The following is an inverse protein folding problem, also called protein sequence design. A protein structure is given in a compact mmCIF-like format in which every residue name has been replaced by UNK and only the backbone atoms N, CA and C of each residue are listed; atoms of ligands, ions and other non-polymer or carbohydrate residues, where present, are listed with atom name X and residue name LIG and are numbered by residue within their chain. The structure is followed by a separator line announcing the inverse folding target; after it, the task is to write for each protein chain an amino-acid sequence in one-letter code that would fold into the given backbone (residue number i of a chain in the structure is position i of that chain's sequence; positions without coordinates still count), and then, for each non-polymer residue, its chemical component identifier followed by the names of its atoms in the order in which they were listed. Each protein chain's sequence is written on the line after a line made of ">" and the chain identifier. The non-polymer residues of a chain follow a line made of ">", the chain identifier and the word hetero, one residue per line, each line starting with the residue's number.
data_IF_148534056589
#
_entry.id   IF_148534056589
#
_cell.length_a   1.000
_cell.length_b   1.000
_cell.length_c   1.000
_cell.angle_alpha   90.00
_cell.angle_beta   90.00
_cell.angle_gamma   90.00
#
_symmetry.space_group_name_H-M   'P 1'
#
loop_
_entity.id
_entity.type
_entity.pdbx_description
1 polymer ?
#
# COMPACT_ATOMS: atom_id res chain seq x y z
N UNK A 1 1.51 14.69 4.41
CA UNK A 1 2.68 14.16 3.65
C UNK A 1 3.87 15.46 4.38
N UNK A 2 5.08 14.81 4.95
CA UNK A 2 6.38 15.67 4.54
C UNK A 2 7.09 15.34 3.40
N UNK A 3 7.21 16.61 3.11
CA UNK A 3 7.11 17.15 1.14
C UNK A 3 8.74 16.45 0.40
N UNK A 4 9.58 15.31 1.21
CA UNK A 4 10.24 15.37 1.05
C UNK A 4 10.71 13.93 0.77
N UNK A 5 9.73 13.08 0.65
CA UNK A 5 9.19 11.62 -0.18
C UNK A 5 8.36 11.23 -0.94
N UNK A 6 8.13 12.23 -2.07
CA UNK A 6 6.96 12.13 -2.58
C UNK A 6 6.79 11.45 -4.33
N UNK A 7 7.60 10.97 -4.66
CA UNK A 7 8.65 11.02 -6.27
C UNK A 7 7.18 9.42 -6.37
N UNK A 8 6.63 9.44 -7.56
CA UNK A 8 6.55 8.35 -7.79
C UNK A 8 6.83 7.52 -9.08
N UNK A 9 7.93 6.63 -8.76
CA UNK A 9 9.00 6.08 -9.60
C UNK A 9 8.13 6.24 -11.10
N UNK A 10 9.01 6.38 -12.23
CA UNK A 10 8.23 6.16 -13.43
C UNK A 10 8.31 4.03 -13.94
N UNK A 11 7.40 3.59 -14.40
CA UNK A 11 6.85 2.46 -14.98
C UNK A 11 8.27 1.52 -15.46
N UNK A 12 8.93 2.39 -16.03
CA UNK A 12 10.64 1.02 -16.44
C UNK A 12 11.69 1.34 -15.22
N UNK A 13 11.80 2.56 -14.54
CA UNK A 13 12.77 2.74 -13.01
C UNK A 13 11.78 1.72 -12.46
N UNK A 14 10.51 1.37 -11.96
CA UNK A 14 10.29 0.27 -11.07
C UNK A 14 10.37 -0.58 -11.57
N UNK A 15 9.86 -1.13 -12.66
CA UNK A 15 10.07 -2.40 -13.20
C UNK A 15 11.72 -3.11 -13.44
N UNK A 16 12.11 -1.92 -13.56
CA UNK A 16 13.97 -2.61 -13.25
C UNK A 16 13.82 -2.94 -11.98
N UNK A 17 14.17 -2.06 -11.10
CA UNK A 17 14.30 -1.85 -9.60
C UNK A 17 13.71 -3.39 -9.11
N UNK A 18 12.44 -3.49 -9.28
CA UNK A 18 12.06 -4.83 -8.85
C UNK A 18 12.65 -5.99 -9.63
N UNK A 19 12.96 -6.15 -10.87
CA UNK A 19 13.97 -7.65 -11.63
C UNK A 19 15.13 -7.57 -10.36
N UNK A 20 15.58 -6.51 -10.67
CA UNK A 20 16.89 -6.30 -9.77
C UNK A 20 17.24 -7.20 -8.19
N UNK A 21 16.08 -6.45 -7.46
CA UNK A 21 15.86 -6.52 -6.06
C UNK A 21 15.50 -8.17 -6.32
N UNK A 22 14.57 -8.49 -6.95
CA UNK A 22 14.55 -10.23 -6.59
C UNK A 22 14.96 -10.62 -6.95
N UNK A 23 15.97 -10.46 -7.84
CA UNK A 23 17.34 -11.36 -8.25
C UNK A 23 18.22 -11.57 -6.66
N UNK A 24 18.15 -9.88 -6.92
CA UNK A 24 19.69 -9.43 -4.81
C UNK A 24 19.18 -10.34 -3.96
N UNK A 25 17.66 -10.74 -3.82
CA UNK A 25 17.04 -11.70 -2.50
C UNK A 25 17.05 -13.07 -3.08
N UNK A 26 16.67 -13.55 -4.21
CA UNK A 26 16.86 -15.13 -4.41
C UNK A 26 19.14 -15.24 -4.38
N UNK A 27 19.54 -14.83 -4.38
CA UNK A 27 20.37 -15.21 -4.66
C UNK A 27 21.61 -14.67 -3.39
N UNK A 28 20.69 -14.13 -2.53
CA UNK A 28 21.22 -13.59 -1.15
C UNK A 28 22.26 -12.31 -1.15
N UNK A 29 21.72 -11.74 -1.94
CA UNK A 29 23.15 -10.46 -2.06
C UNK A 29 22.69 -9.47 -1.48
N UNK A 30 22.95 -9.48 -0.33
CA UNK A 30 22.23 -8.06 0.44
C UNK A 30 22.87 -6.90 0.32
N UNK A 31 24.27 -6.66 -0.12
CA UNK A 31 24.59 -5.37 -0.10
C UNK A 31 24.20 -4.71 -1.66
N UNK A 32 23.55 -5.55 -2.25
CA UNK A 32 23.32 -5.22 -3.74
C UNK A 32 21.71 -4.70 -3.51
N UNK A 33 21.12 -5.38 -2.96
CA UNK A 33 19.44 -5.52 -2.17
C UNK A 33 19.04 -4.21 -1.52
N UNK A 34 20.54 -3.61 -0.37
CA UNK A 34 20.63 -2.69 0.04
C UNK A 34 21.17 -1.36 -0.83
N UNK A 35 21.51 -1.71 -1.18
CA UNK A 35 21.74 -0.35 -2.66
C UNK A 35 20.72 0.07 -3.42
N UNK A 36 19.58 -0.99 -3.92
CA UNK A 36 19.03 -0.61 -4.81
C UNK A 36 17.63 -0.10 -3.86
N UNK A 37 17.95 -0.37 -2.37
CA UNK A 37 16.39 0.65 -1.49
C UNK A 37 16.87 1.66 -1.38
N UNK A 38 18.92 1.99 -1.16
CA UNK A 38 18.67 3.26 -0.77
C UNK A 38 18.65 4.24 -2.17
N UNK A 39 18.84 4.14 -3.38
CA UNK A 39 18.78 4.43 -4.54
C UNK A 39 17.45 4.77 -4.95
N UNK A 40 16.52 3.88 -4.37
CA UNK A 40 14.86 4.06 -4.49
C UNK A 40 14.62 5.46 -3.51
N UNK A 41 15.53 5.66 -2.63
CA UNK A 41 14.90 6.52 -1.28
C UNK A 41 15.55 8.25 -1.50
N UNK A 42 17.13 7.70 -2.27
CA UNK A 42 17.81 8.37 -2.58
C UNK A 42 17.52 9.24 -4.07
N UNK A 43 16.59 9.18 -4.89
CA UNK A 43 15.75 9.46 -6.11
C UNK A 43 13.81 9.92 -5.04
N UNK A 44 14.11 9.74 -3.88
CA UNK A 44 12.80 10.50 -3.03
C UNK A 44 11.41 9.76 -3.46
N UNK A 45 11.33 8.00 -3.75
CA UNK A 45 10.26 7.64 -3.99
C UNK A 45 9.78 7.61 -2.75
N UNK A 46 8.16 7.58 -2.76
CA UNK A 46 7.74 7.81 -2.13
C UNK A 46 7.85 6.46 -0.75
N UNK A 47 6.98 6.01 -0.07
CA UNK A 47 7.18 4.82 1.36
C UNK A 47 6.26 4.07 0.07
N UNK A 48 5.30 3.99 0.15
CA UNK A 48 4.11 3.28 -0.74
C UNK A 48 5.43 2.39 -1.73
N UNK A 49 6.21 3.37 -2.35
CA UNK A 49 6.53 2.86 -3.87
C UNK A 49 7.60 1.67 -2.94
N UNK A 50 8.21 1.95 -2.23
CA UNK A 50 9.63 1.54 -1.69
C UNK A 50 9.26 -0.24 -1.17
N UNK A 51 8.09 0.00 0.00
CA UNK A 51 7.31 -0.84 0.79
C UNK A 51 6.56 -1.73 0.38
N UNK A 52 5.68 -1.66 -0.47
CA UNK A 52 4.61 -2.48 -1.01
C UNK A 52 4.92 -2.47 -2.50
N UNK A 53 5.28 -1.50 -3.23
CA UNK A 53 5.39 -1.62 -5.15
C UNK A 53 6.80 -2.47 -5.03
N UNK A 54 7.97 -2.33 -4.21
CA UNK A 54 9.03 -2.92 -4.43
C UNK A 54 9.62 -4.11 -3.05
N UNK A 55 9.22 -4.13 -2.59
CA UNK A 55 10.00 -5.14 -1.01
C UNK A 55 8.99 -5.95 -1.21
N UNK A 56 7.79 -5.68 -0.92
CA UNK A 56 6.09 -6.69 -1.08
C UNK A 56 6.18 -6.94 -2.32
N UNK A 57 6.22 -6.64 -3.35
CA UNK A 57 6.01 -7.02 -4.49
C UNK A 57 7.23 -8.28 -4.89
N UNK A 58 8.65 -8.16 -4.39
CA UNK A 58 9.31 -8.97 -4.58
C UNK A 58 9.29 -9.96 -3.76
N UNK A 59 8.40 -10.07 -2.31
CA UNK A 59 8.93 -11.02 -1.07
C UNK A 59 7.08 -11.87 -1.89
N UNK A 60 6.27 -11.46 -2.26
CA UNK A 60 5.31 -12.44 -3.24
C UNK A 60 5.17 -12.60 -4.04
N UNK A 61 6.35 -12.53 -5.35
CA UNK A 61 6.92 -13.01 -6.36
C UNK A 61 7.48 -14.60 -5.83
N UNK A 62 8.70 -14.35 -4.48
CA UNK A 62 9.31 -15.44 -4.18
C UNK A 62 8.33 -16.12 -3.32
N UNK A 63 7.36 -15.97 -2.89
CA UNK A 63 6.19 -17.18 -2.22
C UNK A 63 5.64 -17.69 -3.37
N UNK A 64 5.18 -17.14 -4.49
CA UNK A 64 4.86 -17.53 -5.62
C UNK A 64 5.83 -18.99 -6.11
N UNK A 65 7.14 -18.48 -6.34
CA UNK A 65 8.01 -19.39 -6.69
C UNK A 65 8.40 -20.32 -5.92
N UNK A 66 8.41 -20.33 -4.43
CA UNK A 66 8.66 -21.22 -3.48
C UNK A 66 7.21 -22.95 -3.58
N UNK A 67 5.98 -21.88 -3.44
CA UNK A 67 4.86 -22.55 -3.65
C UNK A 67 4.76 -23.83 -4.96
N UNK A 68 5.51 -23.00 -6.41
CA UNK A 68 5.43 -24.11 -7.13
C UNK A 68 6.38 -24.56 -7.24
N UNK A 69 7.45 -24.86 -6.15
CA UNK A 69 8.41 -25.74 -5.74
C UNK A 69 10.04 -25.75 -6.77
N UNK A 70 10.08 -23.93 -7.36
CA UNK A 70 11.19 -23.57 -7.95
C UNK A 70 12.06 -22.78 -7.10
N UNK A 71 12.29 -22.63 -6.06
CA UNK A 71 13.01 -22.06 -4.70
C UNK A 71 12.63 -22.97 -3.68
N UNK A 72 13.46 -22.83 -2.65
CA UNK A 72 13.41 -23.97 -1.16
C UNK A 72 13.41 -23.21 -0.60
N UNK A 73 12.61 -23.71 0.86
CA UNK A 73 11.87 -22.97 1.65
C UNK A 73 13.39 -21.33 2.36
N UNK A 74 14.37 -22.62 2.23
CA UNK A 74 15.87 -21.58 3.03
C UNK A 74 15.82 -20.46 2.12
N UNK A 75 15.33 -20.55 0.87
CA UNK A 75 15.84 -19.34 -0.26
C UNK A 75 14.65 -18.03 0.44
N UNK A 76 13.50 -18.66 0.29
CA UNK A 76 12.25 -18.07 1.05
C UNK A 76 12.88 -17.02 2.31
N UNK A 77 13.02 -17.83 3.57
CA UNK A 77 13.40 -17.38 5.08
C UNK A 77 14.45 -16.41 4.71
N UNK A 78 15.75 -16.86 4.18
CA UNK A 78 16.64 -15.47 3.52
C UNK A 78 15.95 -14.72 2.47
N UNK A 79 15.00 -14.40 1.87
CA UNK A 79 14.90 -13.41 1.24
C UNK A 79 14.12 -12.47 2.47
N UNK A 80 13.10 -12.92 3.36
CA UNK A 80 12.49 -12.59 4.02
C UNK A 80 12.95 -11.73 5.06
N UNK A 81 13.92 -12.56 5.84
CA UNK A 81 15.06 -11.45 6.77
C UNK A 81 15.91 -11.05 6.04
N UNK A 82 16.16 -10.75 4.85
CA UNK A 82 16.64 -9.58 3.78
C UNK A 82 16.01 -8.78 4.20
N UNK A 83 14.82 -8.67 3.56
CA UNK A 83 13.84 -8.25 3.27
C UNK A 83 13.57 -6.97 4.93
N UNK A 84 13.40 -7.72 5.87
CA UNK A 84 12.91 -7.21 7.13
C UNK A 84 14.28 -6.05 7.34
N UNK A 85 15.36 -6.07 6.98
CA UNK A 85 16.36 -5.34 7.23
C UNK A 85 16.51 -4.35 6.59
N UNK A 86 15.76 -4.79 5.13
CA UNK A 86 15.80 -3.19 3.99
C UNK A 86 14.54 -2.42 4.32
N UNK A 87 13.53 -2.79 5.09
CA UNK A 87 12.31 -1.99 5.77
C UNK A 87 12.85 -1.18 7.14
N UNK A 88 13.65 -1.93 7.89
CA UNK A 88 14.30 -1.32 9.24
C UNK A 88 15.00 -0.54 8.92
N UNK A 89 16.11 -0.33 7.73
CA UNK A 89 16.55 1.27 7.09
C UNK A 89 15.90 1.42 6.75
N UNK A 90 14.85 1.48 5.73
CA UNK A 90 14.07 2.14 4.63
C UNK A 90 13.28 3.59 6.01
N UNK A 91 12.43 2.57 7.12
CA UNK A 91 11.75 3.52 8.18
C UNK A 91 12.84 4.37 8.60
N UNK A 92 14.06 4.48 8.74
CA UNK A 92 15.19 5.54 9.74
C UNK A 92 14.88 6.40 8.92
N UNK A 93 14.61 6.77 7.20
CA UNK A 93 14.98 7.44 6.82
C UNK A 93 13.43 8.00 6.26
N UNK A 94 12.32 7.77 6.24
CA UNK A 94 11.21 8.02 6.23
C UNK A 94 10.71 8.46 7.18
N UNK A 95 11.41 9.35 8.44
CA UNK A 95 11.13 10.11 9.64
C UNK A 95 9.83 11.27 9.26
N UNK A 96 8.57 10.61 9.72
CA UNK A 96 8.05 11.97 9.78
C UNK A 96 7.80 12.74 11.22
N UNK A 97 7.86 13.82 11.37
CA UNK A 97 8.46 14.94 12.40
C UNK A 97 6.69 15.33 12.97
N UNK A 98 5.92 15.33 12.07
CA UNK A 98 4.32 15.54 12.54
C UNK A 98 3.84 14.56 12.94
N UNK A 99 3.24 15.13 14.14
CA UNK A 99 2.63 14.00 14.89
C UNK A 99 0.75 13.86 14.33
N UNK A 100 -0.11 13.26 14.60
CA UNK A 100 -1.31 13.44 14.59
C UNK A 100 -1.91 13.34 15.70
N UNK A 101 -1.18 12.91 16.93
CA UNK A 101 -2.10 12.69 17.99
C UNK A 101 -2.82 11.54 18.05
N UNK A 102 -2.80 10.83 17.57
CA UNK A 102 -3.67 9.10 17.44
C UNK A 102 -2.52 8.45 17.79
N UNK A 103 -3.16 7.04 17.99
CA UNK A 103 -2.21 5.64 18.74
C UNK A 103 -3.17 4.68 18.05
N UNK A 104 -2.16 3.49 17.42
CA UNK A 104 -2.45 2.50 16.88
C UNK A 104 -1.46 1.39 17.21
N UNK A 105 -2.08 -0.28 17.58
CA UNK A 105 -1.83 -1.44 17.59
C UNK A 105 -1.74 -2.24 16.62
N UNK A 106 -0.87 -2.45 15.96
CA UNK A 106 -0.97 -3.17 15.04
C UNK A 106 0.00 -4.93 15.34
N UNK A 107 -0.36 -5.99 15.17
CA UNK A 107 -0.43 -7.44 15.02
C UNK A 107 -1.16 -8.16 14.20
N UNK A 108 0.02 -9.47 13.81
CA UNK A 108 -0.85 -10.46 13.46
C UNK A 108 -1.47 -11.87 14.49
N UNK A 109 -2.50 -12.02 14.28
CA UNK A 109 -3.48 -12.67 15.00
C UNK A 109 -2.69 -13.72 15.65
N UNK A 110 -3.28 -14.61 16.37
CA UNK A 110 -2.89 -15.55 16.71
C UNK A 110 -2.26 -16.85 16.12
N UNK A 111 -2.02 -17.88 16.12
CA UNK A 111 -1.09 -18.67 15.04
C UNK A 111 -1.03 -18.72 13.91
N UNK A 112 -0.60 -17.09 13.54
CA UNK A 112 -0.31 -16.41 12.01
C UNK A 112 1.04 -15.95 12.60
N UNK A 113 2.18 -16.16 12.32
CA UNK A 113 3.42 -16.11 12.24
C UNK A 113 3.65 -15.44 11.18
N UNK A 114 3.07 -14.37 10.02
CA UNK A 114 3.49 -13.72 9.05
C UNK A 114 3.92 -12.28 9.89
N UNK A 115 4.97 -11.52 9.20
CA UNK A 115 5.02 -10.60 9.58
C UNK A 115 5.14 -9.34 9.23
N UNK A 116 5.27 -9.30 7.60
CA UNK A 116 5.57 -8.56 6.91
C UNK A 116 4.56 -7.37 6.46
N UNK A 117 3.17 -8.10 6.22
CA UNK A 117 2.44 -7.67 6.29
C UNK A 117 1.91 -6.29 6.97
N UNK A 118 1.33 -6.80 8.37
CA UNK A 118 1.48 -6.09 9.84
C UNK A 118 3.04 -4.76 9.73
N UNK A 119 3.66 -5.29 9.85
CA UNK A 119 4.83 -3.92 9.96
C UNK A 119 4.64 -3.25 8.62
N UNK A 120 4.40 -3.94 7.30
CA UNK A 120 4.26 -2.70 6.64
C UNK A 120 2.96 -1.68 6.49
N UNK A 121 2.15 -2.01 7.06
CA UNK A 121 0.67 -1.44 7.88
C UNK A 121 1.58 -0.84 8.62
N UNK A 122 2.17 -1.26 9.51
CA UNK A 122 2.58 -0.16 11.08
C UNK A 122 3.66 0.95 10.46
N UNK A 123 4.40 0.95 9.67
CA UNK A 123 5.13 1.62 8.90
C UNK A 123 5.03 2.98 8.44
N UNK A 124 3.86 2.71 7.64
CA UNK A 124 3.02 3.34 6.51
C UNK A 124 2.31 3.95 7.80
N UNK A 125 1.31 3.96 8.37
CA UNK A 125 0.91 5.07 9.87
C UNK A 125 1.94 6.18 10.36
N UNK A 126 3.10 5.27 11.02
CA UNK A 126 4.24 5.92 11.20
C UNK A 126 4.47 7.06 10.54
N UNK A 127 4.34 6.71 8.86
CA UNK A 127 5.10 7.71 7.76
C UNK A 127 4.03 9.05 7.69
N UNK A 128 2.88 8.68 8.60
CA UNK A 128 1.75 9.48 8.03
C UNK A 128 1.45 10.23 9.92
N UNK A 129 2.39 9.74 9.96
CA UNK A 129 2.50 10.86 11.97
C UNK A 129 1.69 9.89 13.09
N UNK A 130 1.18 8.90 13.06
CA UNK A 130 0.90 8.03 13.77
C UNK A 130 1.55 6.86 14.84
N UNK A 131 1.57 7.50 16.24
CA UNK A 131 1.79 6.40 16.84
C UNK A 131 1.51 5.31 17.49
N UNK A 132 2.41 4.03 16.73
CA UNK A 132 2.30 2.91 16.57
C UNK A 132 2.87 1.95 17.04
N UNK A 133 2.53 1.08 18.48
CA UNK A 133 2.86 0.24 18.90
C UNK A 133 2.75 -1.08 17.83
N UNK A 134 3.79 -2.26 17.36
CA UNK A 134 3.62 -3.21 16.60
C UNK A 134 3.97 -4.03 17.38
N UNK A 135 3.23 -5.17 17.90
CA UNK A 135 3.60 -6.47 18.64
C UNK A 135 4.00 -7.28 17.50
N UNK A 136 4.03 -7.30 16.79
CA UNK A 136 4.61 -8.70 15.63
C UNK A 136 3.42 -9.44 15.23
N UNK A 137 4.21 -10.69 15.63
CA UNK A 137 2.91 -11.45 15.11
C UNK A 137 2.57 -12.59 15.98
N UNK A 138 1.77 -13.25 15.84
CA UNK A 138 1.34 -14.64 16.52
C UNK A 138 0.68 -13.79 18.26
N UNK A 139 0.21 -12.81 18.11
CA UNK A 139 -0.51 -12.22 19.46
C UNK A 139 -1.91 -12.55 19.99
N UNK A 140 -2.04 -13.42 21.37
CA UNK A 140 -2.98 -14.20 21.71
C UNK A 140 -4.01 -12.94 21.94
N UNK A 141 -5.52 -13.69 21.86
CA UNK A 141 -6.59 -12.15 21.61
C UNK A 141 -6.81 -11.45 23.50
N UNK A 142 -6.46 -12.43 24.06
CA UNK A 142 -6.70 -11.94 25.83
C UNK A 142 -5.74 -11.14 25.67
N UNK A 143 -4.43 -11.00 25.66
CA UNK A 143 -3.37 -10.36 25.45
C UNK A 143 -3.63 -8.90 24.87
N UNK A 144 -3.75 -8.87 23.48
CA UNK A 144 -4.21 -7.69 23.03
C UNK A 144 -5.28 -7.25 23.60
N UNK A 145 -6.63 -7.52 24.12
CA UNK A 145 -7.43 -6.77 24.63
C UNK A 145 -7.05 -6.14 26.20
N UNK A 146 -6.26 -6.94 26.96
CA UNK A 146 -5.10 -6.03 28.11
C UNK A 146 -4.59 -4.97 27.44
N UNK A 147 -3.83 -4.80 26.61
CA UNK A 147 -2.81 -3.68 26.27
C UNK A 147 -3.96 -2.87 25.90
N UNK A 148 -5.12 -3.06 25.00
CA UNK A 148 -6.28 -2.28 24.62
C UNK A 148 -6.35 -1.71 25.26
N UNK A 149 -7.25 -2.02 26.75
CA UNK A 149 -7.71 -1.57 27.90
C UNK A 149 -7.02 -0.83 28.91
N UNK A 150 -5.69 -0.95 28.91
CA UNK A 150 -4.46 -0.29 29.14
C UNK A 150 -4.17 0.98 28.72
N UNK A 151 -3.77 1.13 27.72
CA UNK A 151 -3.21 1.69 26.27
C UNK A 151 -4.35 2.65 26.13
N UNK A 152 -5.62 2.47 25.60
CA UNK A 152 -6.56 3.31 24.80
C UNK A 152 -6.32 3.68 23.42
N UNK A 153 -5.67 2.71 22.76
CA UNK A 153 -5.14 3.37 21.00
C UNK A 153 -6.41 3.52 20.34
N UNK A 154 -6.58 4.59 19.11
CA UNK A 154 -7.66 4.98 18.40
C UNK A 154 -7.72 3.31 17.55
N UNK A 155 -6.88 2.79 17.30
CA UNK A 155 -6.78 2.03 16.39
C UNK A 155 -6.09 0.81 16.41
N UNK A 156 -6.74 -0.23 16.08
CA UNK A 156 -6.14 -1.59 16.32
C UNK A 156 -6.32 -2.74 14.78
N UNK A 157 -5.21 -2.85 14.20
CA UNK A 157 -4.96 -3.46 12.95
C UNK A 157 -4.47 -5.03 12.98
N UNK A 158 -5.19 -5.49 12.74
CA UNK A 158 -4.84 -7.36 12.73
C UNK A 158 -5.04 -7.37 11.21
N UNK A 159 -3.40 -8.70 11.50
CA UNK A 159 -2.86 -9.46 10.02
C UNK A 159 -3.48 -10.32 9.70
N UNK A 160 -3.71 -10.93 9.47
CA UNK A 160 -4.38 -12.72 9.03
C UNK A 160 -4.36 -13.13 7.00
N UNK A 161 -3.19 -14.25 7.19
CA UNK A 161 -2.65 -14.48 6.22
C UNK A 161 -3.26 -15.90 5.64
N UNK A 162 -3.40 -17.06 7.14
CA UNK A 162 -3.43 -18.17 6.42
C UNK A 162 -4.99 -18.59 7.14
N UNK A 163 -5.83 -19.26 6.27
CA UNK A 163 -7.44 -19.32 6.59
C UNK A 163 -7.69 -20.01 7.48
N UNK A 164 -6.55 -20.87 8.14
CA UNK A 164 -6.90 -21.62 9.49
C UNK A 164 -7.36 -20.26 10.62
N UNK A 165 -6.48 -19.68 10.35
CA UNK A 165 -6.60 -18.41 11.54
C UNK A 165 -7.56 -17.34 11.72
N UNK A 166 -8.65 -17.35 10.28
CA UNK A 166 -9.88 -16.46 10.51
C UNK A 166 -10.51 -16.83 11.90
N UNK A 167 -10.69 -18.12 12.50
CA UNK A 167 -11.66 -17.79 13.64
C UNK A 167 -10.85 -17.41 14.74
N UNK A 168 -9.72 -17.11 14.97
CA UNK A 168 -8.41 -16.04 15.47
C UNK A 168 -9.02 -14.74 15.48
N UNK A 169 -8.82 -14.55 14.16
CA UNK A 169 -9.27 -12.82 13.98
C UNK A 169 -10.30 -12.72 14.25
N UNK A 170 -11.66 -13.10 13.76
CA UNK A 170 -12.83 -12.51 14.08
C UNK A 170 -13.03 -12.85 15.53
N UNK A 171 -12.53 -13.92 16.69
CA UNK A 171 -12.52 -13.74 18.14
C UNK A 171 -12.15 -12.28 18.56
N UNK A 172 -11.05 -12.07 18.00
CA UNK A 172 -10.08 -11.16 18.18
C UNK A 172 -11.05 -9.75 17.81
N UNK A 173 -11.69 -9.38 16.98
CA UNK A 173 -12.42 -8.33 16.29
C UNK A 173 -13.46 -8.08 17.27
N UNK A 174 -14.26 -9.29 17.32
CA UNK A 174 -15.51 -9.56 18.36
C UNK A 174 -15.10 -8.97 19.80
N UNK A 175 -13.97 -9.34 20.64
CA UNK A 175 -13.47 -8.87 21.83
C UNK A 175 -13.00 -7.31 21.94
N UNK A 176 -12.41 -7.00 20.72
CA UNK A 176 -12.25 -5.67 20.84
C UNK A 176 -13.50 -4.89 20.65
N UNK A 177 -14.46 -5.01 20.50
CA UNK A 177 -15.36 -4.27 19.71
C UNK A 177 -16.37 -4.56 20.78
N UNK A 178 -16.31 -5.50 22.08
CA UNK A 178 -17.23 -5.56 23.18
C UNK A 178 -16.51 -4.47 24.27
N UNK A 179 -15.29 -4.05 24.39
CA UNK A 179 -14.49 -3.17 25.64
C UNK A 179 -15.46 -1.50 25.36
N UNK A 180 -15.63 -1.06 26.52
CA UNK A 180 -16.18 0.01 26.48
C UNK A 180 -15.88 1.33 25.98
N UNK A 181 -14.55 1.63 25.37
CA UNK A 181 -13.88 2.19 25.01
C UNK A 181 -13.43 1.64 23.65
N UNK A 182 -13.87 0.90 23.07
CA UNK A 182 -13.64 0.11 21.66
C UNK A 182 -12.73 1.02 20.59
N UNK A 183 -11.65 -0.11 19.97
CA UNK A 183 -10.64 1.16 18.86
C UNK A 183 -11.52 0.83 17.72
N UNK A 184 -10.93 1.69 16.70
CA UNK A 184 -11.65 0.91 15.23
C UNK A 184 -10.30 -0.11 14.72
N UNK A 185 -11.17 -1.19 14.33
CA UNK A 185 -10.77 -2.39 13.96
C UNK A 185 -10.50 -2.55 12.33
N UNK A 186 -9.45 -2.47 12.24
CA UNK A 186 -8.84 -2.83 10.69
C UNK A 186 -8.06 -4.45 10.57
N UNK A 187 -8.66 -5.58 9.59
CA UNK A 187 -8.08 -6.34 9.62
C UNK A 187 -7.44 -6.34 7.68
N UNK A 188 -6.02 -6.83 8.09
CA UNK A 188 -5.51 -6.69 6.46
C UNK A 188 -4.55 -8.26 6.53
N UNK A 189 -3.81 -8.07 5.37
CA UNK A 189 -3.47 -9.37 4.72
C UNK A 189 -4.39 -10.50 3.89
N UNK A 190 -3.51 -11.13 2.94
CA UNK A 190 -4.28 -12.10 2.01
C UNK A 190 -5.27 -12.37 1.77
N UNK A 191 -6.22 -12.74 3.18
CA UNK A 191 -6.62 -13.23 3.38
C UNK A 191 -8.59 -12.37 3.67
N UNK A 192 -7.98 -11.31 4.15
CA UNK A 192 -8.91 -10.41 4.82
C UNK A 192 -9.82 -9.61 4.08
N UNK A 193 -9.77 -9.08 2.81
CA UNK A 193 -11.25 -8.59 1.76
C UNK A 193 -11.94 -9.47 1.37
N UNK A 194 -11.76 -10.73 1.64
CA UNK A 194 -12.71 -11.70 1.24
C UNK A 194 -13.69 -12.51 2.12
N UNK A 195 -13.71 -11.98 2.90
CA UNK A 195 -14.20 -12.64 3.80
C UNK A 195 -15.48 -12.04 5.18
N UNK A 196 -16.79 -12.59 4.59
CA UNK A 196 -17.75 -11.68 5.38
C UNK A 196 -17.76 -11.88 7.13
N UNK A 197 -17.23 -12.89 7.63
CA UNK A 197 -16.82 -13.34 9.39
C UNK A 197 -15.97 -12.10 9.81
N UNK A 198 -15.58 -11.42 9.16
CA UNK A 198 -14.86 -10.22 10.02
C UNK A 198 -15.67 -8.72 9.59
N UNK A 199 -16.29 -9.01 11.52
CA UNK A 199 -16.92 -7.81 11.39
C UNK A 199 -15.93 -6.87 11.89
N UNK A 200 -15.23 -6.55 11.25
CA UNK A 200 -14.39 -4.90 11.38
C UNK A 200 -14.85 -4.00 10.83
N UNK A 201 -14.19 -2.83 11.24
CA UNK A 201 -14.55 -1.10 10.70
C UNK A 201 -13.87 -1.02 9.34
N UNK A 202 -13.21 -1.89 9.23
CA UNK A 202 -12.16 -2.28 7.50
C UNK A 202 -11.64 -3.29 7.58
N UNK A 203 -11.42 -3.80 5.82
CA UNK A 203 -10.68 -5.35 5.39
C UNK A 203 -10.56 -4.92 4.14
N UNK A 204 -9.24 -5.32 4.30
CA UNK A 204 -8.02 -4.90 2.96
C UNK A 204 -7.28 -5.56 2.67
N UNK A 205 -7.00 -6.39 1.85
CA UNK A 205 -5.70 -6.86 1.53
C UNK A 205 -4.25 -6.44 1.27
N UNK A 206 -4.86 -4.66 0.33
CA UNK A 206 -4.05 -3.76 0.60
C UNK A 206 -3.49 -2.88 1.24
N UNK A 207 -2.17 -2.40 1.99
CA UNK A 207 -1.83 -1.57 3.07
C UNK A 207 -2.08 0.14 2.51
N UNK A 208 -1.98 0.31 1.28
CA UNK A 208 -2.08 1.67 0.77
C UNK A 208 -3.73 1.32 0.83
N UNK A 209 -4.44 1.27 0.49
CA UNK A 209 -6.00 1.54 1.19
C UNK A 209 -6.19 1.25 1.96
N UNK A 210 -6.00 0.60 3.22
CA UNK A 210 -5.99 0.53 4.32
C UNK A 210 -5.38 1.49 5.11
N UNK A 211 -4.12 2.54 4.61
CA UNK A 211 -3.76 3.67 5.12
C UNK A 211 -5.18 5.25 4.59
N UNK A 212 -5.00 4.98 3.28
CA UNK A 212 -5.88 6.08 2.85
C UNK A 212 -7.90 5.98 3.60
N UNK A 213 -8.57 4.52 3.60
CA UNK A 213 -9.15 4.17 4.83
C UNK A 213 -9.18 5.22 6.09
N UNK A 214 -8.14 4.54 6.88
CA UNK A 214 -7.76 5.43 7.90
C UNK A 214 -7.70 6.54 7.96
N UNK A 215 -6.97 7.27 7.27
CA UNK A 215 -6.85 8.82 6.82
C UNK A 215 -7.91 9.57 6.88
N UNK A 216 -9.02 8.95 5.90
CA UNK A 216 -10.73 9.06 5.74
C UNK A 216 -11.39 8.81 7.11
N UNK A 217 -11.04 8.12 7.74
CA UNK A 217 -11.92 7.83 9.03
C UNK A 217 -11.53 8.54 10.14
N UNK A 218 -10.86 9.16 10.29
CA UNK A 218 -10.09 9.69 11.29
C UNK A 218 -10.17 10.79 10.91
N UNK A 219 -10.90 11.70 9.82
CA UNK A 219 -10.62 13.08 9.44
C UNK A 219 -9.35 13.59 9.10
N UNK A 220 -8.43 12.74 9.04
CA UNK A 220 -6.81 13.28 8.85
C UNK A 220 -6.42 13.39 7.10
N UNK A 221 -7.52 13.24 6.26
CA UNK A 221 -7.18 14.02 4.81
C UNK A 221 -7.93 15.62 4.99
N UNK A 222 -8.21 16.24 5.84
CA UNK A 222 -8.40 17.75 5.65
C UNK A 222 -6.92 18.72 6.11
N UNK A 223 -6.15 18.32 4.91
CA UNK A 223 -4.93 19.69 4.89
C UNK A 223 -3.80 19.11 4.48
N UNK A 224 -3.86 18.05 3.26
CA UNK A 224 -1.86 18.83 2.65
C UNK A 224 -2.02 18.03 1.35
N UNK A 225 -3.64 17.45 0.61
CA UNK A 225 -3.61 17.00 -0.96
C UNK A 225 -3.28 17.89 -1.74
N UNK A 226 -1.89 18.46 -2.26
CA UNK A 226 -1.86 19.58 -3.12
C UNK A 226 -2.36 19.31 -4.67
N UNK A 227 -3.62 20.48 -5.47
CA UNK A 227 -3.74 20.13 -6.55
C UNK A 227 -2.79 19.47 -7.38
N UNK A 228 -1.49 19.51 -7.31
CA UNK A 228 -0.34 19.35 -8.30
C UNK A 228 -0.29 17.67 -8.27
N UNK A 229 -0.54 16.74 -6.99
CA UNK A 229 -0.73 15.46 -6.13
C UNK A 229 -1.60 14.92 -7.32
N UNK A 230 -3.00 15.74 -7.10
CA UNK A 230 -4.46 15.04 -7.90
C UNK A 230 -4.34 15.43 -9.25
N UNK A 231 -3.59 16.05 -9.62
CA UNK A 231 -3.28 16.53 -11.35
C UNK A 231 -2.49 15.23 -11.47
N UNK A 232 -1.41 14.67 -10.88
CA UNK A 232 -0.18 13.63 -11.15
C UNK A 232 -0.98 11.99 -11.32
N UNK A 233 -2.16 12.04 -10.35
CA UNK A 233 -3.06 10.74 -10.46
C UNK A 233 -4.08 11.16 -11.53
N UNK A 234 -4.60 11.75 -11.32
CA UNK A 234 -5.77 12.01 -13.03
C UNK A 234 -4.46 11.47 -13.82
N UNK A 235 -3.12 12.22 -13.98
CA UNK A 235 -2.79 11.94 -15.32
C UNK A 235 -2.04 10.09 -15.75
N UNK A 236 -1.65 10.13 -14.72
CA UNK A 236 -1.03 8.39 -14.55
C UNK A 236 -2.26 7.53 -14.89
N UNK A 237 -3.99 8.02 -14.84
CA UNK A 237 -4.68 6.78 -14.83
C UNK A 237 -4.96 7.07 -16.59
N UNK A 238 -5.25 7.88 -16.81
CA UNK A 238 -5.51 8.19 -18.35
C UNK A 238 -4.63 7.86 -19.23
N UNK A 239 -3.26 8.03 -19.04
CA UNK A 239 -2.15 7.31 -19.38
C UNK A 239 -2.44 5.69 -19.52
N UNK A 240 -2.60 5.40 -18.00
CA UNK A 240 -3.09 3.50 -18.16
C UNK A 240 -3.85 3.11 -18.99
N UNK A 241 -4.99 3.77 -18.74
CA UNK A 241 -6.59 3.51 -19.40
C UNK A 241 -6.24 3.65 -20.86
N UNK A 242 -5.67 4.50 -21.45
CA UNK A 242 -4.91 5.02 -22.71
C UNK A 242 -4.47 3.55 -23.29
N UNK A 243 -3.38 2.99 -22.53
CA UNK A 243 -2.58 2.12 -23.04
C UNK A 243 -3.00 0.79 -23.02
N UNK A 244 -4.14 0.79 -21.98
CA UNK A 244 -4.54 -0.77 -21.68
C UNK A 244 -6.07 -0.87 -23.55
N UNK A 245 -6.55 0.34 -23.56
CA UNK A 245 -7.22 0.36 -25.15
C UNK A 245 -5.88 0.12 -25.93
N UNK A 246 -4.57 0.36 -26.06
CA UNK A 246 -3.56 0.10 -26.87
C UNK A 246 -3.89 1.65 -28.09
N UNK A 247 -3.89 2.76 -27.62
CA UNK A 247 -3.84 3.95 -27.91
C UNK A 247 -2.58 4.61 -27.65
N UNK A 248 -2.30 5.47 -28.60
CA UNK A 248 -1.12 6.40 -28.93
C UNK A 248 -1.72 8.00 -28.05
N UNK A 249 -0.43 8.85 -27.64
CA UNK A 249 -0.84 10.12 -26.99
C UNK A 249 -2.00 11.02 -28.11
N UNK A 250 -1.25 10.71 -29.50
CA UNK A 250 -1.94 11.40 -30.76
C UNK A 250 -3.50 10.81 -31.21
N UNK A 251 -3.70 9.30 -30.75
CA UNK A 251 -4.78 9.01 -31.04
C UNK A 251 -5.65 8.94 -30.41
N UNK A 252 -5.38 9.22 -28.99
CA UNK A 252 -6.82 9.57 -27.90
C UNK A 252 -6.57 11.53 -27.76
N UNK A 253 -5.76 12.13 -28.35
CA UNK A 253 -5.33 13.51 -28.81
C UNK A 253 -6.77 13.71 -29.85
N UNK A 254 -6.81 12.98 -30.67
CA UNK A 254 -7.76 13.21 -32.05
C UNK A 254 -8.87 12.56 -31.42
N UNK A 255 -9.10 11.26 -31.05
CA UNK A 255 -10.68 11.34 -29.91
C UNK A 255 -11.09 12.14 -29.38
N UNK A 256 -10.45 12.85 -28.56
CA UNK A 256 -10.87 13.77 -27.45
C UNK A 256 -11.01 15.40 -28.10
N UNK A 257 -10.59 15.26 -29.09
CA UNK A 257 -10.40 16.53 -29.97
C UNK A 257 -9.98 17.58 -29.40
N UNK A 258 -8.55 16.81 -28.40
CA UNK A 258 -7.46 17.79 -27.91
C UNK A 258 -6.43 17.96 -28.66
N UNK A 259 -5.10 18.98 -28.64
CA UNK A 259 -3.93 18.87 -28.93
C UNK A 259 -3.17 17.80 -28.03
N UNK A 260 -2.00 17.31 -29.20
CA UNK A 260 -1.35 16.32 -28.47
C UNK A 260 -0.44 16.50 -27.21
N UNK A 261 0.11 17.86 -27.41
CA UNK A 261 1.24 18.25 -26.39
C UNK A 261 0.28 18.41 -25.24
N UNK A 262 -1.32 18.92 -25.45
CA UNK A 262 -2.22 19.19 -23.67
C UNK A 262 -2.37 18.11 -23.45
N UNK A 263 -2.34 16.82 -23.99
CA UNK A 263 -2.66 15.38 -23.62
C UNK A 263 -1.51 14.66 -22.66
N UNK A 264 -0.33 14.93 -23.55
CA UNK A 264 0.95 15.17 -22.83
C UNK A 264 0.79 16.01 -21.74
N UNK A 265 0.50 16.82 -21.46
CA UNK A 265 0.80 18.15 -19.98
C UNK A 265 -0.24 17.30 -19.17
N UNK A 266 -1.17 16.92 -19.70
CA UNK A 266 -1.94 16.22 -18.75
C UNK A 266 -2.00 14.88 -17.86
N UNK A 267 -1.32 14.35 -19.11
CA UNK A 267 -0.90 12.56 -18.53
C UNK A 267 0.47 12.76 -17.71
N UNK A 268 0.98 13.78 -17.65
CA UNK A 268 2.03 14.51 -16.72
C UNK A 268 1.74 15.17 -15.53
N UNK A 269 0.67 15.51 -15.51
CA UNK A 269 0.53 16.25 -14.16
C UNK A 269 0.70 18.07 -14.28
N UNK A 270 0.82 18.22 -15.47
CA UNK A 270 1.48 19.27 -15.61
C UNK A 270 0.64 20.78 -15.75
N UNK A 271 -0.81 19.72 -16.11
CA UNK A 271 -1.93 21.06 -16.81
C UNK A 271 -3.55 20.47 -15.82
N UNK A 272 -3.70 21.85 -15.55
CA UNK A 272 -5.43 22.02 -14.91
C UNK A 272 -6.05 21.03 -15.90
N UNK A 273 -7.36 20.30 -16.10
CA UNK A 273 -8.18 19.90 -16.74
C UNK A 273 -9.52 20.54 -16.50
N UNK A 274 -10.26 21.22 -17.41
CA UNK A 274 -11.66 21.33 -17.40
C UNK A 274 -12.70 20.22 -17.31
N UNK A 275 -13.78 20.55 -16.92
CA UNK A 275 -14.81 19.36 -16.43
C UNK A 275 -15.19 18.60 -17.91
N UNK A 276 -15.17 19.38 -18.98
CA UNK A 276 -15.89 19.25 -20.58
C UNK A 276 -14.62 18.81 -20.97
N UNK A 277 -13.30 18.94 -20.95
CA UNK A 277 -11.95 18.10 -21.80
C UNK A 277 -11.94 17.00 -20.92
N UNK A 278 -12.31 16.95 -19.31
CA UNK A 278 -12.16 14.98 -18.34
C UNK A 278 -13.18 14.33 -19.19
N UNK A 279 -14.49 14.94 -19.85
CA UNK A 279 -15.65 14.54 -20.28
C UNK A 279 -14.96 13.76 -21.50
N UNK A 280 -14.62 15.08 -22.65
CA UNK A 280 -14.19 14.39 -23.81
C UNK A 280 -13.23 12.94 -23.78
N UNK A 281 -12.21 13.27 -22.55
CA UNK A 281 -11.41 11.96 -22.67
C UNK A 281 -11.76 10.82 -21.93
N UNK A 282 -12.92 11.19 -21.19
CA UNK A 282 -13.91 10.00 -20.55
C UNK A 282 -14.19 8.86 -21.78
N UNK A 283 -14.82 9.67 -22.86
CA UNK A 283 -15.62 9.32 -23.69
C UNK A 283 -14.71 8.94 -24.79
N UNK A 284 -13.07 9.26 -24.90
CA UNK A 284 -12.10 8.62 -26.04
C UNK A 284 -11.99 6.89 -25.17
N UNK A 285 -11.86 7.03 -23.95
CA UNK A 285 -11.39 6.19 -23.36
C UNK A 285 -12.31 5.45 -22.90
N UNK A 286 -13.80 5.43 -23.39
CA UNK A 286 -14.93 4.72 -23.16
C UNK A 286 -15.16 4.42 -21.46
N UNK A 287 -14.71 5.22 -20.76
CA UNK A 287 -14.96 4.70 -19.40
C UNK A 287 -16.21 6.29 -18.46
N UNK A 288 -16.41 5.86 -17.02
CA UNK A 288 -17.21 6.57 -16.88
C UNK A 288 -16.24 7.95 -16.17
N UNK A 289 -16.62 9.15 -15.90
CA UNK A 289 -15.65 10.11 -15.20
C UNK A 289 -15.10 9.85 -13.70
N UNK A 290 -16.05 8.99 -13.32
CA UNK A 290 -15.30 8.60 -12.14
C UNK A 290 -14.23 7.46 -12.13
N UNK A 291 -13.85 6.78 -12.99
CA UNK A 291 -13.00 5.48 -13.10
C UNK A 291 -12.04 6.79 -13.91
N UNK A 292 -11.90 8.26 -13.96
CA UNK A 292 -11.00 8.88 -14.46
C UNK A 292 -10.21 9.86 -12.47
N UNK A 293 -10.86 9.57 -12.17
CA UNK A 293 -11.22 10.23 -10.66
C UNK A 293 -11.05 9.50 -9.72
N UNK A 294 -11.11 8.01 -9.66
CA UNK A 294 -11.64 7.44 -8.64
C UNK A 294 -9.79 7.33 -7.83
N UNK A 295 -9.76 6.93 -6.50
CA UNK A 295 -9.03 6.90 -5.81
C UNK A 295 -8.82 5.54 -5.55
N UNK A 296 -10.23 4.84 -6.15
CA UNK A 296 -9.98 3.36 -5.61
C UNK A 296 -9.47 2.91 -6.86
N UNK A 297 -8.17 1.97 -6.86
CA UNK A 297 -7.56 1.58 -8.24
C UNK A 297 -8.78 0.11 -8.84
N UNK A 298 -9.11 0.23 -9.70
CA UNK A 298 -9.78 -0.58 -10.52
C UNK A 298 -8.97 -1.18 -11.31
N UNK A 299 -8.25 -2.55 -10.47
CA UNK A 299 -8.53 -4.08 -11.24
C UNK A 299 -8.19 -5.32 -10.50
N UNK A 300 -9.83 -5.49 -9.66
CA UNK A 300 -9.26 -6.94 -9.75
C UNK A 300 -8.80 -8.28 -10.73
N UNK A 301 -7.67 -8.93 -10.20
CA UNK A 301 -7.53 -9.89 -11.37
C UNK A 301 -8.28 -10.74 -11.51
N UNK A 302 -8.79 -10.67 -12.90
CA UNK A 302 -9.34 -11.89 -13.53
C UNK A 302 -8.51 -13.17 -13.86
N UNK A 303 -8.42 -14.27 -12.54
CA UNK A 303 -8.28 -15.56 -13.24
C UNK A 303 -7.22 -15.89 -14.33
#
# INVERSE_FOLDING_TARGET
>A
MSHKYSVKPKRNELTKTRADLLQALIEGDQLTASRLVDAAIGERWEPSSVYVHVIGYCLAEIGVMWHAGNLSIATEHRATQMALRLLGNAQRVYVNGKRVGRRAVITSVEGDTHLIGGLTFADLLRFEGWDVDFLGADTPTDALVELVQTQSPDLVGLSVTIEEFLPNASASVEALKQLPDAPVVVVGGAIAAANPILEADFCSEDAVKAVNWVQTHFGLNESSVTIDVLLADLGNRIQMLRKDRGLSQQALAAEANLDRSYVSAVENGKQNVSFATLKGISDALDVGIAELISREWPFEYSS
#
